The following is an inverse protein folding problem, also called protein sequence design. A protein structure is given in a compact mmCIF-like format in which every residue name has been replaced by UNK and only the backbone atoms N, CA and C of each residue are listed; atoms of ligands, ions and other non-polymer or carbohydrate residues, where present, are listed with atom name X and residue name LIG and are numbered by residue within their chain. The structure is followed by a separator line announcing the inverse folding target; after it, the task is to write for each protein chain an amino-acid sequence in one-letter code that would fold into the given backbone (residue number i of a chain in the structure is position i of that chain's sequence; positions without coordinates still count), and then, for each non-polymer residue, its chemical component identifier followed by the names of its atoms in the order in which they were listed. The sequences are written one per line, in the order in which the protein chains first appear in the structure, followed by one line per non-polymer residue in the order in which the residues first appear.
data_IF_016514055029
#
_entry.id   IF_016514055029
#
_cell.length_a   1.000
_cell.length_b   1.000
_cell.length_c   1.000
_cell.angle_alpha   90.00
_cell.angle_beta   90.00
_cell.angle_gamma   90.00
#
_symmetry.space_group_name_H-M   'P 1'
#
loop_
_entity.id
_entity.type
_entity.pdbx_description
1 polymer ?
#
# COMPACT_ATOMS: atom_id res chain seq x y z
N UNK A 1 8.63 8.47 14.18
CA UNK A 1 8.00 8.92 12.65
C UNK A 1 8.50 10.82 12.16
N UNK A 2 9.75 11.18 13.24
CA UNK A 2 10.75 12.13 12.10
C UNK A 2 11.60 12.32 11.87
N UNK A 3 12.08 10.76 10.96
CA UNK A 3 13.24 10.41 10.16
C UNK A 3 12.55 10.16 8.76
N UNK A 4 11.59 10.11 8.47
CA UNK A 4 10.98 10.38 7.06
C UNK A 4 10.60 11.91 6.42
N UNK A 5 9.94 12.11 7.61
CA UNK A 5 10.01 13.99 7.03
C UNK A 5 11.15 14.66 7.14
N UNK A 6 12.09 14.55 8.03
CA UNK A 6 13.30 15.15 8.12
C UNK A 6 14.45 15.04 6.97
N UNK A 7 14.37 14.09 6.50
CA UNK A 7 14.43 13.24 4.83
C UNK A 7 14.59 14.25 3.66
N UNK A 8 13.28 14.53 3.75
CA UNK A 8 13.01 15.45 2.91
C UNK A 8 12.20 16.81 3.24
N UNK A 9 13.18 17.71 2.81
CA UNK A 9 13.48 19.45 3.02
C UNK A 9 12.69 19.89 1.23
N UNK A 10 11.20 19.91 1.46
CA UNK A 10 10.44 20.24 -0.10
C UNK A 10 10.44 22.12 -0.15
N UNK A 11 10.60 22.24 -0.88
CA UNK A 11 10.46 23.48 -1.31
C UNK A 11 9.29 23.47 -2.07
N UNK A 12 8.84 22.70 -2.64
CA UNK A 12 7.59 22.49 -3.60
C UNK A 12 6.42 21.56 -3.38
N UNK A 13 6.67 20.71 -1.88
CA UNK A 13 5.78 19.64 -1.92
C UNK A 13 6.33 18.24 -2.29
N UNK A 14 5.39 17.55 -1.28
CA UNK A 14 5.59 15.68 -1.97
C UNK A 14 4.27 15.05 -3.11
N UNK A 15 4.96 14.34 -3.97
CA UNK A 15 4.13 13.84 -4.82
C UNK A 15 4.39 12.62 -4.35
N UNK A 16 3.15 11.49 -3.86
CA UNK A 16 2.91 9.94 -3.48
C UNK A 16 2.40 9.68 -5.02
N UNK A 17 2.66 8.56 -5.63
CA UNK A 17 2.57 8.06 -6.54
C UNK A 17 1.21 6.60 -5.85
N UNK A 18 0.49 6.91 -6.42
CA UNK A 18 -1.18 5.79 -5.81
C UNK A 18 -0.90 4.89 -7.06
N UNK A 19 -0.42 3.43 -7.37
CA UNK A 19 -1.16 2.58 -7.98
C UNK A 19 -2.63 2.21 -7.78
N UNK A 20 -3.03 1.96 -6.80
CA UNK A 20 -4.37 1.20 -6.61
C UNK A 20 -4.67 -0.59 -6.61
N UNK A 21 -5.18 -0.59 -7.23
CA UNK A 21 -5.71 -1.78 -7.76
C UNK A 21 -5.31 -2.20 -9.44
N UNK A 22 -4.51 -1.29 -9.69
CA UNK A 22 -3.76 -1.11 -11.42
C UNK A 22 -2.82 -2.09 -11.58
N UNK A 23 -2.69 -3.45 -10.58
CA UNK A 23 -2.02 -4.34 -11.17
C UNK A 23 -2.76 -5.67 -11.18
N UNK A 24 -4.11 -5.30 -11.06
CA UNK A 24 -5.27 -6.10 -11.62
C UNK A 24 -5.04 -8.02 -10.61
N UNK A 25 -4.27 -7.87 -9.43
CA UNK A 25 -4.11 -8.93 -9.53
C UNK A 25 -2.55 -9.76 -9.81
N UNK A 26 -1.98 -9.06 -10.80
CA UNK A 26 -1.17 -9.98 -11.25
C UNK A 26 0.57 -8.97 -10.80
N UNK A 27 1.17 -9.71 -9.84
CA UNK A 27 2.53 -8.90 -9.19
C UNK A 27 3.42 -8.72 -10.43
N UNK A 28 3.48 -8.88 -12.21
CA UNK A 28 4.00 -8.21 -12.97
C UNK A 28 3.64 -7.09 -13.51
N UNK A 29 2.23 -7.26 -13.28
CA UNK A 29 2.34 -5.75 -13.70
C UNK A 29 1.77 -4.61 -12.76
N UNK A 30 2.26 -4.97 -11.40
CA UNK A 30 2.84 -4.11 -10.43
C UNK A 30 3.90 -3.99 -10.68
N UNK A 31 4.73 -4.58 -10.44
CA UNK A 31 6.36 -4.18 -11.36
C UNK A 31 6.64 -3.41 -11.93
N UNK A 32 5.58 -3.55 -13.55
CA UNK A 32 5.94 -2.46 -14.11
C UNK A 32 5.28 -0.83 -13.67
N UNK A 33 3.93 -1.00 -12.44
CA UNK A 33 3.40 0.10 -12.40
C UNK A 33 4.59 0.70 -11.08
N UNK A 34 5.61 -0.07 -10.56
CA UNK A 34 6.73 0.46 -9.43
C UNK A 34 7.49 1.01 -10.55
N UNK A 35 7.97 0.91 -11.96
CA UNK A 35 9.03 0.88 -12.61
C UNK A 35 8.25 2.41 -13.25
N UNK A 36 7.15 2.33 -13.84
CA UNK A 36 6.52 4.09 -14.65
C UNK A 36 6.13 4.88 -13.02
N UNK A 37 6.49 4.36 -11.57
CA UNK A 37 6.78 5.45 -10.44
C UNK A 37 8.56 6.08 -10.78
N UNK A 38 9.44 5.16 -10.66
CA UNK A 38 10.64 5.33 -10.91
C UNK A 38 10.74 6.29 -11.86
N UNK A 39 10.57 6.40 -13.44
CA UNK A 39 10.58 6.83 -14.25
C UNK A 39 9.59 8.56 -14.31
N UNK A 40 9.02 8.47 -13.51
CA UNK A 40 8.59 9.68 -13.14
C UNK A 40 9.12 10.73 -12.29
N UNK A 41 10.17 10.40 -11.31
CA UNK A 41 11.25 11.13 -10.47
C UNK A 41 10.06 10.30 -8.72
N UNK A 42 9.15 10.31 -9.08
CA UNK A 42 8.65 10.60 -7.48
C UNK A 42 9.38 9.80 -6.44
N UNK A 43 9.61 9.59 -5.34
CA UNK A 43 10.20 9.03 -4.22
C UNK A 43 9.15 8.35 -4.01
N UNK A 44 8.12 8.45 -3.99
CA UNK A 44 6.87 7.66 -2.94
C UNK A 44 6.05 7.04 -3.94
N UNK A 45 6.08 5.55 -3.73
CA UNK A 45 4.77 5.26 -3.88
C UNK A 45 3.82 4.40 -2.89
N UNK A 46 2.85 4.22 -3.62
CA UNK A 46 1.87 4.25 -2.37
C UNK A 46 0.74 2.51 -2.88
N UNK A 47 0.81 1.52 -2.44
CA UNK A 47 -0.01 0.32 -2.44
C UNK A 47 -1.57 0.12 -1.71
N UNK A 48 -2.02 -0.03 -2.25
CA UNK A 48 -3.23 -0.37 -1.23
C UNK A 48 -3.12 -2.10 -1.56
N UNK A 49 -3.34 -2.43 -0.31
CA UNK A 49 -3.10 -3.71 0.56
C UNK A 49 -4.09 -4.42 1.00
N UNK A 50 -4.95 -4.90 0.98
CA UNK A 50 -5.80 -5.64 1.52
C UNK A 50 -6.36 -7.04 1.53
N UNK A 51 -7.03 -7.78 2.15
CA UNK A 51 -7.91 -8.89 2.58
C UNK A 51 -8.73 -9.03 1.89
N UNK A 52 -9.29 -9.83 1.10
CA UNK A 52 -11.35 -9.55 0.62
C UNK A 52 -11.94 -9.74 1.91
N UNK A 53 -12.10 -10.24 2.56
CA UNK A 53 -12.61 -10.33 3.77
C UNK A 53 -12.75 -8.72 4.56
N UNK A 54 -12.09 -8.08 4.37
CA UNK A 54 -11.82 -6.70 4.74
C UNK A 54 -12.66 -5.58 3.98
N UNK A 55 -12.47 -5.85 2.48
CA UNK A 55 -13.52 -5.07 1.76
C UNK A 55 -14.80 -5.21 1.34
N UNK A 56 -14.99 -6.78 1.73
CA UNK A 56 -16.45 -7.44 1.33
C UNK A 56 -16.75 -8.61 2.19
N UNK A 57 -18.22 -8.92 2.58
CA UNK A 57 -18.40 -10.01 3.07
C UNK A 57 -18.62 -11.08 1.87
N UNK A 58 -18.29 -12.22 2.10
CA UNK A 58 -19.10 -13.51 1.52
C UNK A 58 -20.25 -13.17 0.74
N UNK A 59 -20.57 -13.58 -0.42
CA UNK A 59 -21.56 -13.64 -1.69
C UNK A 59 -21.79 -12.14 -1.56
N UNK A 60 -21.28 -10.92 -1.03
CA UNK A 60 -21.25 -9.61 -1.86
C UNK A 60 -20.60 -9.90 -3.25
N UNK A 61 -21.76 -8.37 -4.45
CA UNK A 61 -21.37 -8.76 -5.68
C UNK A 61 -19.84 -8.38 -5.80
N UNK A 62 -19.20 -7.89 -5.62
CA UNK A 62 -17.85 -7.19 -4.69
C UNK A 62 -16.97 -8.10 -4.59
N UNK A 63 -17.37 -9.58 -3.90
CA UNK A 63 -16.22 -10.39 -3.08
C UNK A 63 -15.28 -10.69 -4.13
N UNK A 64 -15.61 -11.36 -5.41
CA UNK A 64 -15.00 -12.08 -6.35
C UNK A 64 -13.88 -10.97 -7.52
N UNK A 65 -14.07 -9.37 -7.41
CA UNK A 65 -13.51 -8.48 -7.75
C UNK A 65 -12.54 -8.76 -6.55
N UNK A 66 -12.45 -8.45 -5.31
CA UNK A 66 -11.87 -7.97 -4.54
C UNK A 66 -10.84 -9.51 -4.13
N UNK A 67 -11.34 -10.64 -5.04
CA UNK A 67 -10.68 -12.18 -4.04
C UNK A 67 -9.59 -12.17 -5.50
N UNK A 68 -9.77 -11.14 -6.80
CA UNK A 68 -8.68 -11.52 -8.07
C UNK A 68 -7.89 -10.65 -7.72
N UNK A 69 -8.09 -9.48 -6.87
CA UNK A 69 -7.15 -8.03 -7.19
C UNK A 69 -6.39 -8.80 -5.82
N UNK A 70 -6.04 -9.28 -4.83
CA UNK A 70 -5.88 -9.80 -3.71
C UNK A 70 -4.65 -10.60 -4.62
N UNK A 71 -3.46 -9.56 -3.26
CA UNK A 71 -2.22 -10.53 -3.92
C UNK A 71 -1.08 -11.01 -2.54
N UNK A 72 -1.06 -12.28 -2.58
CA UNK A 72 -0.34 -13.15 -1.46
C UNK A 72 0.96 -12.14 -1.12
N UNK A 73 1.11 -13.29 0.38
CA UNK A 73 2.08 -12.42 0.91
C UNK A 73 3.90 -11.85 0.60
N UNK A 74 4.34 -13.31 -0.02
CA UNK A 74 5.37 -13.44 -1.10
C UNK A 74 5.32 -12.80 -2.27
N UNK A 75 4.36 -12.08 -3.08
CA UNK A 75 4.00 -11.29 -4.30
C UNK A 75 4.23 -9.64 -3.60
N UNK A 76 3.77 -9.36 -2.90
CA UNK A 76 3.65 -8.51 -1.56
C UNK A 76 5.30 -8.00 -1.57
N UNK A 77 6.02 -9.19 -0.90
CA UNK A 77 7.51 -9.09 -0.35
C UNK A 77 8.35 -8.84 -1.42
N UNK A 78 8.15 -8.85 -2.47
CA UNK A 78 8.66 -9.45 -3.66
C UNK A 78 8.89 -8.35 -4.22
N UNK A 79 7.61 -7.35 -4.23
CA UNK A 79 7.44 -5.87 -5.17
C UNK A 79 8.09 -4.99 -4.04
N UNK A 80 7.40 -5.17 -2.63
CA UNK A 80 8.30 -4.10 -1.47
C UNK A 80 9.90 -4.06 -1.79
N UNK A 81 10.31 -5.50 -1.71
CA UNK A 81 11.95 -5.60 -2.10
C UNK A 81 12.52 -4.61 -2.97
N UNK A 82 11.31 -4.74 -4.47
CA UNK A 82 11.75 -4.08 -5.61
C UNK A 82 11.70 -2.66 -5.78
N UNK A 83 10.85 -2.40 -4.83
CA UNK A 83 10.55 -0.79 -4.72
C UNK A 83 12.00 -0.45 -4.04
N UNK A 84 11.80 -0.97 -3.13
CA UNK A 84 12.97 -0.39 -2.22
C UNK A 84 14.22 0.06 -2.50
N UNK A 85 14.68 -1.32 -3.22
CA UNK A 85 15.92 -1.18 -3.95
C UNK A 85 16.20 -0.41 -4.78
N UNK A 86 14.95 0.27 -5.59
CA UNK A 86 14.51 1.43 -6.73
C UNK A 86 15.10 2.63 -5.64
N UNK A 87 14.84 2.72 -4.45
CA UNK A 87 14.85 3.91 -3.81
C UNK A 87 13.80 5.03 -3.67
N UNK A 88 12.60 4.12 -3.59
CA UNK A 88 11.42 4.36 -3.20
C UNK A 88 10.84 4.35 -1.84
N UNK A 89 10.22 4.98 -1.35
CA UNK A 89 9.77 5.01 0.32
C UNK A 89 8.21 4.24 -0.05
N UNK A 90 8.10 3.25 0.63
CA UNK A 90 6.38 2.58 0.61
C UNK A 90 5.56 2.90 1.66
N UNK A 91 4.79 3.58 1.12
CA UNK A 91 3.28 3.59 1.72
C UNK A 91 2.47 2.55 1.64
N UNK A 92 1.55 2.61 2.57
CA UNK A 92 0.18 1.09 2.06
C UNK A 92 -1.05 1.87 3.18
N UNK A 93 -2.19 1.68 1.73
CA UNK A 93 -3.10 1.66 2.10
C UNK A 93 -3.92 0.81 2.74
N UNK A 94 -3.92 0.76 4.14
CA UNK A 94 -4.81 -0.63 4.84
C UNK A 94 -5.98 -0.69 5.29
N UNK A 95 -6.64 -1.48 5.45
CA UNK A 95 -7.61 -1.58 5.30
C UNK A 95 -8.74 -2.94 6.68
N UNK A 96 -7.94 -2.87 7.64
CA UNK A 96 -8.39 -3.69 8.97
C UNK A 96 -7.17 -4.40 9.28
N UNK A 97 -7.00 -5.44 10.65
CA UNK A 97 -5.58 -6.00 10.94
C UNK A 97 -4.75 -6.72 10.51
N UNK A 98 -5.45 -7.55 8.93
CA UNK A 98 -4.62 -8.56 8.51
C UNK A 98 -3.86 -7.38 7.15
N UNK A 99 -4.54 -6.65 6.68
CA UNK A 99 -3.81 -6.12 5.74
C UNK A 99 -2.71 -5.29 6.92
N UNK A 100 -2.82 -5.00 7.56
CA UNK A 100 -2.12 -3.81 9.02
C UNK A 100 -1.07 -4.86 9.08
N UNK A 101 -1.32 -6.13 9.41
CA UNK A 101 -0.24 -6.96 10.09
C UNK A 101 0.59 -7.32 8.87
N UNK A 102 0.17 -7.40 7.22
CA UNK A 102 0.99 -7.94 6.13
C UNK A 102 2.13 -6.43 5.89
N UNK A 103 1.15 -5.30 5.94
CA UNK A 103 2.25 -4.38 6.00
C UNK A 103 3.51 -4.12 6.52
N UNK A 104 3.07 -4.36 8.12
CA UNK A 104 4.43 -4.44 8.88
C UNK A 104 5.21 -5.46 8.20
N UNK A 105 5.16 -6.71 8.35
CA UNK A 105 5.60 -7.65 8.00
C UNK A 105 6.39 -7.89 6.72
N UNK A 106 6.30 -6.97 5.79
CA UNK A 106 6.60 -6.55 4.48
C UNK A 106 7.72 -5.44 4.85
N UNK A 107 7.65 -4.45 6.09
CA UNK A 107 8.16 -3.48 6.62
C UNK A 107 8.21 -2.27 5.59
N UNK A 108 6.41 -1.38 5.23
CA UNK A 108 6.40 -0.32 4.25
C UNK A 108 7.11 1.02 5.81
N UNK A 109 7.82 1.95 4.69
CA UNK A 109 7.86 3.22 5.42
C UNK A 109 6.63 3.95 6.18
N UNK A 110 5.25 3.61 6.22
CA UNK A 110 4.36 4.61 6.65
C UNK A 110 2.78 4.00 6.15
N UNK A 111 1.83 5.03 6.80
CA UNK A 111 0.07 4.10 6.62
C UNK A 111 -0.19 5.34 5.82
N UNK A 112 -1.16 4.88 5.08
CA UNK A 112 -2.94 5.93 5.27
C UNK A 112 -3.56 4.85 5.82
N UNK A 113 -4.65 5.52 6.44
CA UNK A 113 -5.94 5.21 7.54
C UNK A 113 -7.23 5.24 5.78
N UNK A 114 -7.77 4.41 5.97
CA UNK A 114 -9.01 4.89 5.20
C UNK A 114 -9.84 5.09 5.50
N UNK A 115 -10.55 6.50 4.50
CA UNK A 115 -11.89 6.84 5.37
C UNK A 115 -12.67 6.06 5.68
N UNK A 116 -13.33 4.79 5.49
CA UNK A 116 -14.09 3.70 6.14
C UNK A 116 -13.76 4.05 7.22
N UNK A 117 -12.58 3.24 8.12
CA UNK A 117 -12.03 3.71 9.10
C UNK A 117 -11.63 4.81 10.34
N UNK A 118 -12.54 5.69 9.89
CA UNK A 118 -12.30 7.20 10.33
C UNK A 118 -12.99 7.34 11.91
N UNK A 119 -14.16 6.29 12.00
CA UNK A 119 -14.90 6.04 13.48
C UNK A 119 -14.32 4.63 14.32
N UNK A 120 -13.17 3.53 13.52
CA UNK A 120 -12.15 3.21 13.91
C UNK A 120 -11.26 3.27 14.89
N UNK A 121 -11.32 3.88 16.34
CA UNK A 121 -10.42 4.52 17.10
C UNK A 121 -9.36 3.68 17.33
N UNK A 122 -10.14 2.09 17.44
CA UNK A 122 -9.05 0.89 17.99
C UNK A 122 -7.68 0.89 17.22
N UNK A 123 -8.58 0.95 15.84
CA UNK A 123 -7.34 0.54 14.53
C UNK A 123 -6.71 1.29 14.50
N UNK A 124 -7.26 2.59 14.24
CA UNK A 124 -6.10 4.39 13.98
C UNK A 124 -4.51 4.22 15.21
N UNK A 125 -5.48 4.07 16.62
CA UNK A 125 -4.53 3.71 17.83
C UNK A 125 -3.92 2.49 17.91
N UNK A 126 -3.69 1.65 16.68
CA UNK A 126 -3.09 0.59 16.47
C UNK A 126 -1.96 0.72 15.55
N UNK A 127 -2.00 1.66 14.53
CA UNK A 127 -1.44 1.84 13.18
C UNK A 127 -0.58 3.83 13.39
N UNK A 128 -1.26 4.01 14.69
CA UNK A 128 -0.04 5.49 14.95
C UNK A 128 0.92 4.94 15.97
#
# INVERSE_FOLDING_TARGET
MDKLFCKFKPSNGYVIAETACGHEGDPEKLRMLIDCVVKSKSRIIKFQIFKTHERAIEGHKEWEIFHRLELNKSDWLAQVTYAKNKGLYIFADVYGDDSFSLAEKINVDGYKIHSEDLLNTDFILKVC
#
